data_IF_115434739515
#
_entry.id   IF_115434739515
#
_cell.length_a   1.000
_cell.length_b   1.000
_cell.length_c   1.000
_cell.angle_alpha   90.00
_cell.angle_beta   90.00
_cell.angle_gamma   90.00
#
_symmetry.space_group_name_H-M   'P 1'
#
loop_
_entity.id
_entity.type
_entity.pdbx_description
1 polymer ?
#
# COMPACT_ATOMS: atom_id res chain seq x y z
N UNK A 1 -9.26 4.11 18.55
CA UNK A 1 -9.05 3.71 17.22
C UNK A 1 -8.49 2.59 17.14
N UNK A 2 -9.31 1.52 16.44
CA UNK A 2 -9.06 0.46 16.17
C UNK A 2 -7.60 0.09 15.28
N UNK A 3 -6.49 -0.28 15.58
CA UNK A 3 -5.57 -0.64 14.69
C UNK A 3 -5.89 -0.95 13.30
N UNK A 4 -6.90 -2.33 13.28
CA UNK A 4 -7.12 -2.54 12.17
C UNK A 4 -7.64 -1.92 10.80
N UNK A 5 -8.35 -0.64 11.38
CA UNK A 5 -9.49 0.19 10.27
C UNK A 5 -7.73 0.62 9.95
N UNK A 6 -6.78 1.45 10.31
CA UNK A 6 -6.03 1.97 9.46
C UNK A 6 -5.07 1.02 8.74
N UNK A 7 -5.26 -0.44 8.93
CA UNK A 7 -4.33 -0.81 7.94
C UNK A 7 -5.78 -1.70 7.01
N UNK A 8 -6.79 -1.46 6.91
CA UNK A 8 -7.18 -1.97 5.90
C UNK A 8 -7.39 -0.60 5.37
N UNK A 9 -7.23 0.38 5.48
CA UNK A 9 -7.36 1.81 4.75
C UNK A 9 -6.18 2.06 3.98
N UNK A 10 -5.14 1.43 4.66
CA UNK A 10 -3.40 1.36 3.75
C UNK A 10 -3.49 0.15 2.46
N UNK A 11 -4.08 -0.87 2.95
CA UNK A 11 -4.77 -1.72 1.90
C UNK A 11 -5.54 -1.22 0.50
N UNK A 12 -6.42 -0.89 1.42
CA UNK A 12 -7.24 -0.11 0.11
C UNK A 12 -7.07 1.05 -0.63
N UNK A 13 -5.89 1.45 -0.37
CA UNK A 13 -5.58 2.90 -0.81
C UNK A 13 -4.28 1.57 -1.97
N UNK A 14 -3.58 1.39 -1.40
CA UNK A 14 -2.78 -0.01 -2.32
C UNK A 14 -3.33 -0.14 -3.84
N UNK A 15 -4.53 -0.84 -3.66
CA UNK A 15 -5.06 -1.64 -4.19
C UNK A 15 -5.86 -0.95 -5.23
N UNK A 16 -6.29 0.78 -4.85
CA UNK A 16 -6.65 1.62 -5.82
C UNK A 16 -6.12 2.73 -6.64
N UNK A 17 -4.75 2.90 -5.77
CA UNK A 17 -4.03 4.03 -6.32
C UNK A 17 -2.90 2.59 -7.14
N UNK A 18 -2.64 1.40 -6.90
CA UNK A 18 -1.63 0.92 -7.88
C UNK A 18 -2.53 -0.40 -8.74
N UNK A 19 -3.56 0.25 -8.70
CA UNK A 19 -4.02 -0.48 -9.92
C UNK A 19 -4.23 -2.24 -9.72
N UNK A 20 -3.98 -2.71 -8.74
CA UNK A 20 -3.75 -4.14 -7.95
C UNK A 20 -5.09 -4.81 -8.30
N UNK A 21 -4.55 -6.16 -8.86
CA UNK A 21 -5.78 -7.41 -9.86
C UNK A 21 -6.21 -7.76 -7.97
N UNK A 22 -5.98 -7.44 -6.77
CA UNK A 22 -6.27 -8.18 -5.98
C UNK A 22 -6.86 -7.29 -4.84
N UNK A 23 -7.65 -7.45 -3.96
CA UNK A 23 -8.78 -7.25 -2.85
C UNK A 23 -7.88 -6.65 -1.85
N UNK A 24 -8.11 -5.41 -0.72
CA UNK A 24 -7.40 -5.38 0.44
C UNK A 24 -7.55 -6.39 1.21
N UNK A 25 -8.51 -7.35 1.79
CA UNK A 25 -8.51 -8.60 2.27
C UNK A 25 -7.91 -9.99 1.86
N UNK A 26 -7.14 -10.05 0.42
CA UNK A 26 -6.00 -10.79 0.38
C UNK A 26 -4.87 -10.40 0.53
N UNK A 27 -4.28 -9.14 0.64
CA UNK A 27 -2.94 -8.59 1.19
C UNK A 27 -3.10 -8.99 2.49
N UNK A 28 -2.10 -10.07 2.77
CA UNK A 28 -1.57 -10.38 4.22
C UNK A 28 -1.00 -8.92 4.55
N UNK A 29 -1.26 -9.52 6.25
CA UNK A 29 -0.30 -8.41 7.14
C UNK A 29 1.06 -7.99 6.73
N UNK A 30 1.68 -9.40 6.78
CA UNK A 30 3.30 -9.56 6.58
C UNK A 30 3.74 -10.14 4.73
N UNK A 31 2.76 -10.01 3.72
CA UNK A 31 3.28 -10.30 2.34
C UNK A 31 4.18 -8.58 2.06
N UNK A 32 4.75 -9.31 1.28
CA UNK A 32 5.76 -8.22 0.61
C UNK A 32 5.24 -7.44 -0.35
N UNK A 33 5.57 -6.29 0.09
CA UNK A 33 4.74 -5.26 -1.31
C UNK A 33 5.59 -5.35 -2.59
N UNK A 34 7.06 -5.65 -2.49
CA UNK A 34 7.77 -5.47 -3.44
C UNK A 34 8.42 -6.74 -3.66
N UNK A 35 8.60 -7.05 -4.99
CA UNK A 35 9.20 -8.53 -5.68
C UNK A 35 8.29 -9.68 -6.18
N UNK A 36 8.73 -10.23 -6.85
CA UNK A 36 8.36 -11.63 -7.32
C UNK A 36 7.14 -12.17 -6.26
N UNK A 37 7.58 -12.48 -4.87
CA UNK A 37 6.61 -13.34 -4.19
C UNK A 37 5.76 -12.53 -3.05
N UNK A 38 5.73 -11.17 -3.72
CA UNK A 38 4.66 -9.98 -3.14
C UNK A 38 3.85 -9.47 -3.79
N UNK A 39 3.21 -8.19 -3.49
CA UNK A 39 1.99 -7.64 -4.24
C UNK A 39 2.88 -7.26 -5.76
N UNK A 40 4.04 -7.55 -6.34
CA UNK A 40 5.02 -7.44 -7.43
C UNK A 40 4.86 -5.77 -7.58
N UNK A 41 5.39 -5.05 -6.71
CA UNK A 41 5.22 -3.75 -6.85
C UNK A 41 6.58 -3.21 -7.26
N UNK A 42 6.47 -2.68 -8.28
CA UNK A 42 8.03 -2.03 -8.66
C UNK A 42 8.56 -0.82 -8.14
N UNK A 43 9.51 -0.36 -8.92
CA UNK A 43 10.25 1.35 -8.68
C UNK A 43 9.25 2.34 -8.60
N UNK A 44 8.89 1.97 -9.80
CA UNK A 44 7.64 3.22 -10.44
C UNK A 44 6.42 3.29 -8.89
N UNK A 45 5.81 2.11 -8.91
CA UNK A 45 4.72 1.98 -7.74
C UNK A 45 5.23 2.48 -6.58
N UNK A 46 6.36 1.85 -6.02
CA UNK A 46 6.72 2.41 -4.81
C UNK A 46 6.90 4.18 -4.81
N UNK A 47 7.32 5.06 -5.71
CA UNK A 47 6.69 6.41 -5.68
C UNK A 47 5.56 6.91 -5.82
N UNK A 48 4.84 5.63 -6.62
CA UNK A 48 3.25 6.88 -6.26
C UNK A 48 2.47 6.00 -5.01
N UNK A 49 3.21 5.42 -4.16
CA UNK A 49 2.35 4.84 -3.07
C UNK A 49 3.15 5.80 -2.15
N UNK A 50 4.23 6.30 -2.08
CA UNK A 50 4.61 7.40 -1.04
C UNK A 50 3.89 9.09 -1.37
N UNK A 51 3.94 9.43 -2.87
CA UNK A 51 2.76 10.28 -2.94
C UNK A 51 1.14 10.12 -2.36
N UNK A 52 0.23 8.94 -2.47
CA UNK A 52 -0.60 8.40 -2.30
C UNK A 52 -0.39 8.66 -0.54
N UNK A 53 0.65 7.79 -0.24
CA UNK A 53 0.62 7.99 1.37
C UNK A 53 0.51 9.67 2.45
N UNK A 54 1.58 10.25 1.31
CA UNK A 54 1.50 11.53 1.78
C UNK A 54 0.56 12.70 1.16
N UNK A 55 -0.52 12.24 0.45
CA UNK A 55 -1.83 12.73 -0.04
C UNK A 55 -3.09 12.14 1.18
N UNK A 56 -2.66 10.92 1.46
CA UNK A 56 -4.29 10.63 2.24
C UNK A 56 -4.03 10.51 3.99
N UNK A 57 -2.69 10.46 4.29
CA UNK A 57 -2.18 10.54 5.67
C UNK A 57 -1.65 11.39 6.44
N UNK A 58 -0.73 12.32 5.29
CA UNK A 58 -0.32 13.56 5.72
C UNK A 58 1.03 13.17 5.98
N UNK A 59 1.56 12.03 5.45
CA UNK A 59 2.66 11.09 6.20
C UNK A 59 3.93 11.16 4.71
N UNK A 60 4.97 11.92 5.30
CA UNK A 60 6.39 11.37 4.07
C UNK A 60 7.34 10.13 4.56
N UNK A 61 7.52 9.67 3.39
CA UNK A 61 8.80 8.83 4.08
C UNK A 61 10.03 9.44 4.04
N UNK A 62 10.64 10.08 5.59
CA UNK A 62 11.81 10.52 5.40
C UNK A 62 12.73 9.80 4.74
N UNK A 63 13.83 10.11 3.94
CA UNK A 63 15.24 9.71 3.69
C UNK A 63 16.21 9.09 4.12
#
# INVERSE_FOLDING_TARGET
>A
MPETDLRTRIKEMLVKNLMLQTTADQIGDELPLFGPGGLGLDSIDALELVVSMEKTFGVGVPN
#
